data_IF_288588007836
#
_entry.id   IF_288588007836
#
_cell.length_a   1.000
_cell.length_b   1.000
_cell.length_c   1.000
_cell.angle_alpha   90.00
_cell.angle_beta   90.00
_cell.angle_gamma   90.00
#
_symmetry.space_group_name_H-M   'P 1'
#
loop_
_entity.id
_entity.type
_entity.pdbx_description
1 polymer ?
#
# COMPACT_ATOMS: atom_id res chain seq x y z
N UNK A 1 -93.49 7.35 67.44
CA UNK A 1 -92.17 7.31 66.98
C UNK A 1 -91.84 5.98 66.28
N UNK A 2 -92.02 4.94 65.26
CA UNK A 2 -92.21 3.78 64.76
C UNK A 2 -91.19 3.00 63.74
N UNK A 3 -90.44 4.73 63.02
CA UNK A 3 -89.56 4.12 61.89
C UNK A 3 -88.48 4.02 62.15
N UNK A 4 -87.32 4.32 63.48
CA UNK A 4 -86.17 4.03 63.63
C UNK A 4 -85.99 1.97 64.03
N UNK A 5 -87.24 2.25 64.65
CA UNK A 5 -86.91 0.15 64.68
C UNK A 5 -86.85 -0.35 62.64
N UNK A 6 -87.44 -0.58 62.17
CA UNK A 6 -87.38 -0.71 60.61
C UNK A 6 -85.71 -0.09 59.89
N UNK A 7 -84.99 0.95 60.46
CA UNK A 7 -83.41 1.09 60.30
C UNK A 7 -82.58 0.59 61.05
N UNK A 8 -83.32 0.08 62.10
CA UNK A 8 -81.71 -0.80 62.96
C UNK A 8 -81.42 -2.12 62.02
N UNK A 9 -81.71 -2.51 60.95
CA UNK A 9 -81.13 -3.75 60.44
C UNK A 9 -80.20 -3.56 59.44
N UNK A 10 -80.61 -2.38 58.85
CA UNK A 10 -79.76 -1.31 57.23
C UNK A 10 -78.45 -0.87 57.85
N UNK A 11 -78.57 -0.17 59.24
CA UNK A 11 -77.74 0.65 59.78
C UNK A 11 -76.21 -0.58 59.77
N UNK A 12 -76.00 -1.73 60.49
CA UNK A 12 -74.55 -2.49 59.86
C UNK A 12 -74.43 -2.42 58.42
N UNK A 13 -75.46 -2.73 57.83
CA UNK A 13 -75.37 -3.00 55.98
C UNK A 13 -74.90 -1.68 55.47
N UNK A 14 -75.36 -0.83 55.98
CA UNK A 14 -75.10 1.18 55.05
C UNK A 14 -73.25 1.20 55.98
N UNK A 15 -72.77 0.92 57.10
CA UNK A 15 -71.73 0.63 57.54
C UNK A 15 -70.87 0.13 56.67
N UNK A 16 -71.18 -1.36 56.27
CA UNK A 16 -69.97 -2.19 55.83
C UNK A 16 -70.01 -1.39 54.33
N UNK A 17 -71.40 -0.83 53.66
CA UNK A 17 -70.99 -0.74 52.50
C UNK A 17 -70.02 1.13 52.78
N UNK A 18 -70.21 1.46 53.65
CA UNK A 18 -69.57 3.13 54.00
C UNK A 18 -68.13 2.11 53.75
N UNK A 19 -67.61 1.37 54.64
CA UNK A 19 -66.42 1.27 54.30
C UNK A 19 -65.75 0.60 53.60
N UNK A 20 -66.57 -0.66 52.31
CA UNK A 20 -66.19 -0.91 51.11
C UNK A 20 -65.53 0.66 50.14
N UNK A 21 -66.75 1.44 50.04
CA UNK A 21 -65.97 2.55 49.52
C UNK A 21 -64.92 3.77 50.17
N UNK A 22 -64.90 3.57 51.30
CA UNK A 22 -63.94 4.14 51.91
C UNK A 22 -62.41 3.30 51.25
N UNK A 23 -62.19 2.04 51.62
CA UNK A 23 -61.13 1.12 51.16
C UNK A 23 -60.83 1.41 49.92
N UNK A 24 -62.01 1.01 48.88
CA UNK A 24 -62.02 1.43 47.29
C UNK A 24 -61.35 2.54 46.87
N UNK A 25 -61.24 3.83 47.97
CA UNK A 25 -61.07 5.05 48.03
C UNK A 25 -59.38 5.26 48.25
N UNK A 26 -59.36 4.56 49.27
CA UNK A 26 -57.58 4.52 49.47
C UNK A 26 -56.83 4.06 48.80
N UNK A 27 -57.54 2.45 48.03
CA UNK A 27 -56.49 1.78 46.72
C UNK A 27 -56.44 2.77 45.91
N UNK A 28 -57.44 3.12 45.12
CA UNK A 28 -57.36 4.35 44.21
C UNK A 28 -56.51 5.28 44.43
N UNK A 29 -56.14 5.59 45.11
CA UNK A 29 -55.62 7.04 45.80
C UNK A 29 -54.26 6.61 45.79
N UNK A 30 -53.98 5.01 46.41
CA UNK A 30 -52.78 4.72 46.26
C UNK A 30 -51.99 4.19 45.38
N UNK A 31 -52.95 4.18 44.48
CA UNK A 31 -52.54 3.34 43.00
C UNK A 31 -52.70 4.40 41.72
N UNK A 32 -53.27 5.53 41.93
CA UNK A 32 -52.82 6.47 41.40
C UNK A 32 -51.46 7.58 41.46
N UNK A 33 -51.43 7.55 42.97
CA UNK A 33 -50.37 8.05 43.63
C UNK A 33 -48.79 6.91 42.72
N UNK A 34 -48.58 5.71 43.22
CA UNK A 34 -48.22 5.06 43.04
C UNK A 34 -48.09 5.14 41.29
N UNK A 35 -48.48 5.11 40.78
CA UNK A 35 -48.75 5.75 39.02
C UNK A 35 -48.27 6.87 38.71
N UNK A 36 -48.85 7.88 39.00
CA UNK A 36 -47.83 9.23 38.81
C UNK A 36 -46.85 8.63 38.99
N UNK A 37 -46.47 8.67 40.30
CA UNK A 37 -44.96 8.58 40.82
C UNK A 37 -43.88 8.17 39.49
N UNK A 38 -44.42 6.15 39.20
CA UNK A 38 -43.15 5.26 38.64
C UNK A 38 -43.10 6.34 36.90
N UNK A 39 -44.48 6.94 36.39
CA UNK A 39 -44.49 7.39 35.71
C UNK A 39 -43.68 8.72 35.44
N UNK A 40 -43.60 9.30 36.63
CA UNK A 40 -42.41 10.46 36.63
C UNK A 40 -40.93 10.32 36.69
N UNK A 41 -40.62 9.10 37.24
CA UNK A 41 -39.24 8.47 37.63
C UNK A 41 -38.83 7.90 36.18
N UNK A 42 -39.65 7.05 35.41
CA UNK A 42 -40.10 6.83 34.31
C UNK A 42 -39.43 7.42 32.65
N UNK A 43 -40.10 8.30 33.31
CA UNK A 43 -39.74 9.98 32.70
C UNK A 43 -38.60 10.62 32.46
N UNK A 44 -38.10 11.10 33.80
CA UNK A 44 -36.57 11.29 34.06
C UNK A 44 -35.63 10.43 33.92
N UNK A 45 -35.94 8.89 33.95
CA UNK A 45 -34.80 7.99 33.85
C UNK A 45 -34.68 7.68 32.16
N UNK A 46 -35.79 8.04 31.02
CA UNK A 46 -35.94 8.47 29.72
C UNK A 46 -35.05 9.49 29.46
N UNK A 47 -35.28 10.21 29.60
CA UNK A 47 -34.91 11.91 29.62
C UNK A 47 -33.10 11.72 29.96
N UNK A 48 -32.65 10.86 31.40
CA UNK A 48 -31.45 10.56 31.19
C UNK A 48 -30.53 9.91 30.14
N UNK A 49 -31.32 8.73 29.69
CA UNK A 49 -30.47 7.79 28.92
C UNK A 49 -30.60 8.42 27.53
N UNK A 50 -31.66 9.18 27.07
CA UNK A 50 -31.56 9.99 26.04
C UNK A 50 -30.44 10.71 26.42
N UNK A 51 -29.87 11.76 27.17
CA UNK A 51 -29.04 12.45 27.36
C UNK A 51 -27.63 11.65 27.28
N UNK A 52 -27.35 10.88 27.77
CA UNK A 52 -26.51 9.65 27.72
C UNK A 52 -25.81 9.41 26.76
N UNK A 53 -26.97 8.81 25.54
CA UNK A 53 -26.64 8.55 24.24
C UNK A 53 -26.48 9.61 23.68
N UNK A 54 -26.95 10.78 23.68
CA UNK A 54 -26.76 11.76 22.73
C UNK A 54 -25.29 12.69 22.71
N UNK A 55 -25.14 12.34 24.18
CA UNK A 55 -23.59 12.75 24.66
C UNK A 55 -22.22 11.77 23.85
N UNK A 56 -22.41 10.02 23.82
CA UNK A 56 -22.09 9.39 23.65
C UNK A 56 -21.87 9.59 22.57
N UNK A 57 -23.11 9.80 21.55
CA UNK A 57 -22.77 9.88 19.76
C UNK A 57 -22.05 11.13 19.71
N UNK A 58 -22.16 12.16 20.22
CA UNK A 58 -21.26 13.31 19.89
C UNK A 58 -20.01 12.96 20.27
N UNK A 59 -19.72 12.21 20.85
CA UNK A 59 -17.89 12.42 21.84
C UNK A 59 -17.89 10.97 20.76
N UNK A 60 -18.60 9.92 19.58
CA UNK A 60 -18.27 8.99 18.73
C UNK A 60 -18.29 9.75 17.41
N UNK A 61 -18.71 10.87 17.15
CA UNK A 61 -18.70 11.22 15.55
C UNK A 61 -17.23 12.48 16.12
N UNK A 62 -17.23 13.32 17.11
CA UNK A 62 -15.54 13.83 17.31
C UNK A 62 -14.46 12.87 17.24
N UNK A 63 -14.45 11.64 17.68
CA UNK A 63 -13.47 10.62 17.77
C UNK A 63 -13.33 10.20 16.32
N UNK A 64 -14.74 10.02 15.21
CA UNK A 64 -14.64 9.48 14.63
C UNK A 64 -14.22 10.42 13.36
N UNK A 65 -14.30 12.32 12.73
CA UNK A 65 -13.86 13.19 12.56
C UNK A 65 -12.25 13.45 12.97
N UNK A 66 -11.76 13.55 14.12
CA UNK A 66 -10.49 13.25 14.25
C UNK A 66 -10.03 12.40 13.93
N UNK A 67 -10.21 11.14 13.88
CA UNK A 67 -9.22 10.15 12.87
C UNK A 67 -9.48 9.79 11.25
N UNK A 68 -10.75 10.31 11.12
CA UNK A 68 -10.64 10.84 9.63
C UNK A 68 -9.54 11.78 9.00
N UNK A 69 -9.65 13.08 9.76
CA UNK A 69 -8.59 13.67 9.46
C UNK A 69 -7.63 13.61 9.25
N UNK A 70 -6.84 13.00 10.73
CA UNK A 70 -5.57 11.97 10.64
C UNK A 70 -5.11 11.28 9.44
N UNK A 71 -6.10 10.26 9.34
CA UNK A 71 -6.24 9.03 8.18
C UNK A 71 -5.87 10.11 6.99
N UNK A 72 -6.96 11.33 6.19
CA UNK A 72 -6.63 12.06 5.26
C UNK A 72 -5.52 12.53 5.34
N UNK A 73 -4.69 13.04 6.06
CA UNK A 73 -3.88 13.78 6.23
C UNK A 73 -2.60 12.92 5.93
N UNK A 74 -2.68 11.70 6.76
CA UNK A 74 -1.58 10.61 6.33
C UNK A 74 -1.45 10.32 5.26
N UNK A 75 -2.95 10.06 4.74
CA UNK A 75 -3.14 9.83 2.69
C UNK A 75 -2.43 11.05 2.45
N UNK A 76 -2.64 12.44 1.96
CA UNK A 76 -2.26 13.18 1.29
C UNK A 76 -0.49 13.83 1.35
N UNK A 77 0.19 12.83 2.86
CA UNK A 77 1.21 12.83 3.08
C UNK A 77 2.37 12.43 1.90
N UNK A 78 1.06 11.01 1.85
CA UNK A 78 2.27 9.29 1.35
C UNK A 78 1.77 9.84 0.08
N UNK A 79 0.79 10.58 -0.83
CA UNK A 79 0.49 11.04 -2.20
C UNK A 79 1.74 12.12 -2.52
N UNK A 80 2.00 12.72 -1.55
CA UNK A 80 2.77 14.19 -1.74
C UNK A 80 4.27 13.27 -2.11
N UNK A 81 4.56 12.39 -1.37
CA UNK A 81 6.28 11.75 -1.19
C UNK A 81 6.54 10.99 -2.29
N UNK A 82 5.03 9.76 -3.02
CA UNK A 82 4.98 9.13 -4.15
C UNK A 82 4.87 9.98 -5.34
N UNK A 83 4.51 11.53 -5.40
CA UNK A 83 4.67 12.23 -6.93
C UNK A 83 5.91 12.71 -6.99
N UNK A 84 6.67 12.92 -5.57
CA UNK A 84 8.00 13.68 -5.70
C UNK A 84 8.81 12.37 -5.96
N UNK A 85 8.68 10.92 -5.46
CA UNK A 85 9.54 9.69 -5.63
C UNK A 85 9.41 9.99 -7.17
N UNK A 86 8.05 9.84 -8.08
CA UNK A 86 8.17 9.46 -9.63
C UNK A 86 8.73 10.86 -10.33
N UNK A 87 8.24 12.07 -9.89
CA UNK A 87 9.45 13.24 -10.76
C UNK A 87 10.99 12.52 -10.83
N UNK A 88 11.17 12.19 -9.27
CA UNK A 88 12.88 12.32 -9.09
C UNK A 88 13.38 11.00 -9.91
N UNK A 89 12.64 9.12 -10.02
CA UNK A 89 12.69 8.76 -10.85
C UNK A 89 12.72 8.98 -12.31
N UNK A 90 11.88 10.00 -12.89
CA UNK A 90 11.61 10.25 -14.14
C UNK A 90 12.70 11.04 -14.55
N UNK A 91 13.58 12.22 -13.52
CA UNK A 91 14.72 13.00 -13.81
C UNK A 91 15.84 12.07 -14.15
N UNK A 92 15.80 10.79 -13.41
CA UNK A 92 17.26 10.24 -13.06
C UNK A 92 17.03 9.37 -14.40
N UNK A 93 15.74 9.10 -14.85
CA UNK A 93 15.82 8.17 -15.96
C UNK A 93 16.12 8.94 -17.43
N UNK A 94 15.94 9.90 -17.26
CA UNK A 94 16.33 11.06 -18.25
C UNK A 94 17.74 11.21 -18.63
N UNK A 95 17.95 11.62 -17.50
CA UNK A 95 20.12 11.71 -17.31
C UNK A 95 20.47 10.53 -17.81
N UNK A 96 19.89 9.08 -17.56
CA UNK A 96 20.62 8.82 -17.51
C UNK A 96 20.89 7.94 -19.68
N UNK A 97 19.16 8.43 -20.06
CA UNK A 97 19.11 8.43 -21.36
C UNK A 97 19.83 8.88 -22.35
N UNK A 98 19.74 10.58 -21.79
CA UNK A 98 20.77 11.70 -22.40
C UNK A 98 22.24 11.39 -22.28
N UNK A 99 22.87 10.56 -21.24
CA UNK A 99 24.09 10.32 -20.81
C UNK A 99 24.35 8.70 -22.02
N UNK A 100 23.95 8.03 -22.11
CA UNK A 100 23.56 7.01 -22.93
C UNK A 100 23.48 7.01 -24.31
N UNK A 101 22.38 8.43 -24.72
CA UNK A 101 22.59 8.79 -26.36
C UNK A 101 23.96 9.50 -26.83
N UNK A 102 24.44 10.28 -26.02
CA UNK A 102 25.77 10.90 -25.80
C UNK A 102 27.08 9.94 -26.21
N UNK A 103 27.47 9.23 -25.09
CA UNK A 103 28.13 8.06 -24.86
C UNK A 103 27.98 6.81 -26.37
N UNK A 104 26.72 6.64 -27.00
CA UNK A 104 26.41 5.77 -28.06
C UNK A 104 27.22 6.63 -29.51
N UNK A 105 26.69 7.93 -29.63
CA UNK A 105 27.49 8.56 -30.18
C UNK A 105 28.52 9.18 -30.37
N UNK A 106 29.45 9.33 -29.27
CA UNK A 106 30.91 8.83 -28.86
C UNK A 106 31.42 7.79 -29.30
N UNK A 107 30.89 6.40 -29.43
CA UNK A 107 31.59 5.26 -29.83
C UNK A 107 31.81 5.46 -30.99
N UNK A 108 30.77 5.99 -32.09
CA UNK A 108 31.62 5.96 -33.64
C UNK A 108 32.54 7.31 -33.57
N UNK A 109 33.18 8.23 -33.00
CA UNK A 109 34.20 8.98 -33.24
C UNK A 109 35.05 8.08 -32.22
N UNK A 110 34.99 7.39 -31.53
CA UNK A 110 36.35 6.75 -30.61
C UNK A 110 36.71 5.31 -31.18
N UNK A 111 35.98 4.86 -32.33
CA UNK A 111 36.52 3.66 -32.18
C UNK A 111 36.81 3.21 -33.95
N UNK A 112 36.94 4.58 -34.02
CA UNK A 112 37.80 4.51 -35.89
C UNK A 112 39.31 4.33 -35.92
N UNK A 113 40.15 5.21 -35.10
CA UNK A 113 41.64 5.46 -35.42
C UNK A 113 42.37 5.27 -33.65
N UNK A 114 43.29 4.69 -34.21
CA UNK A 114 44.18 4.25 -32.80
C UNK A 114 45.76 5.29 -33.27
N UNK A 115 46.50 5.62 -32.14
CA UNK A 115 47.72 5.91 -31.79
C UNK A 115 48.67 5.06 -31.63
N UNK A 116 49.90 4.80 -31.85
CA UNK A 116 50.63 4.19 -31.39
C UNK A 116 51.31 4.62 -30.00
N UNK A 117 51.77 5.62 -30.15
CA UNK A 117 52.28 6.50 -29.22
C UNK A 117 51.72 7.87 -29.49
N UNK A 118 51.94 8.98 -28.55
CA UNK A 118 51.01 10.37 -28.57
C UNK A 118 52.07 11.13 -29.58
N UNK A 119 53.12 10.54 -30.08
CA UNK A 119 53.42 11.57 -31.61
C UNK A 119 53.05 10.59 -32.52
N UNK A 120 52.41 9.49 -32.47
CA UNK A 120 52.30 9.14 -33.98
C UNK A 120 51.13 8.83 -34.47
N UNK A 121 51.31 9.24 -35.91
CA UNK A 121 50.10 9.57 -36.94
C UNK A 121 49.13 8.53 -36.18
N UNK A 122 47.51 8.87 -36.64
CA UNK A 122 46.81 7.95 -36.38
C UNK A 122 46.84 6.98 -37.72
N UNK A 123 46.16 5.16 -36.97
CA UNK A 123 46.29 4.21 -37.72
C UNK A 123 44.88 3.82 -37.90
N UNK A 124 44.00 3.02 -38.71
CA UNK A 124 42.33 2.74 -38.51
C UNK A 124 42.85 1.72 -37.45
N UNK A 125 41.84 1.32 -36.44
CA UNK A 125 41.58 0.48 -35.26
C UNK A 125 41.87 -1.26 -36.13
N UNK A 126 42.80 -2.01 -35.35
CA UNK A 126 42.82 -3.49 -36.01
C UNK A 126 41.29 -4.32 -36.07
N UNK A 127 41.17 -5.18 -36.84
CA UNK A 127 39.67 -5.61 -36.67
C UNK A 127 39.49 -6.21 -35.08
N UNK A 128 38.85 -6.46 -34.51
CA UNK A 128 38.18 -6.86 -32.81
C UNK A 128 37.18 -8.07 -33.54
N UNK A 129 38.06 -8.91 -33.60
CA UNK A 129 37.22 -10.07 -33.88
C UNK A 129 36.47 -10.94 -32.92
N UNK A 130 35.34 -10.88 -32.17
CA UNK A 130 35.07 -11.78 -31.08
C UNK A 130 34.37 -13.15 -31.42
N UNK A 131 35.09 -14.42 -30.76
CA UNK A 131 34.74 -15.79 -31.05
C UNK A 131 33.27 -15.99 -30.81
N UNK A 132 32.38 -17.05 -31.10
CA UNK A 132 31.31 -17.26 -31.17
C UNK A 132 31.12 -17.96 -29.04
N UNK A 133 32.38 -18.76 -29.29
CA UNK A 133 32.48 -19.05 -27.21
C UNK A 133 32.78 -17.75 -26.86
N UNK A 134 33.19 -16.48 -26.75
CA UNK A 134 33.31 -15.69 -26.26
C UNK A 134 31.87 -14.79 -26.32
N UNK A 135 31.16 -14.94 -27.61
CA UNK A 135 29.96 -14.45 -27.00
C UNK A 135 28.68 -15.56 -26.33
N UNK A 136 29.24 -16.48 -26.13
CA UNK A 136 28.01 -17.47 -25.44
C UNK A 136 28.36 -17.44 -23.73
N UNK A 137 29.71 -17.02 -23.80
CA UNK A 137 30.25 -16.90 -22.14
C UNK A 137 29.42 -15.26 -21.91
N UNK A 138 29.77 -14.46 -22.79
CA UNK A 138 28.60 -13.26 -22.57
C UNK A 138 27.88 -12.76 -22.05
N UNK A 139 26.86 -13.79 -22.90
CA UNK A 139 25.20 -13.85 -23.18
C UNK A 139 24.93 -14.35 -21.63
N UNK A 140 25.62 -15.57 -21.08
CA UNK A 140 25.29 -16.00 -20.06
C UNK A 140 25.23 -15.85 -19.07
N UNK A 141 26.76 -14.82 -18.71
CA UNK A 141 26.88 -13.94 -17.89
C UNK A 141 25.93 -12.49 -17.86
N UNK A 142 25.35 -12.09 -18.54
CA UNK A 142 24.52 -11.42 -18.77
C UNK A 142 22.67 -11.43 -18.69
N UNK A 143 22.57 -13.01 -18.44
CA UNK A 143 21.53 -13.41 -18.18
C UNK A 143 20.35 -13.77 -19.70
N UNK A 144 21.15 -13.57 -20.87
CA UNK A 144 20.62 -13.71 -22.04
C UNK A 144 19.80 -15.07 -22.37
N UNK A 145 18.43 -15.79 -21.98
CA UNK A 145 18.35 -16.50 -22.30
C UNK A 145 18.82 -17.52 -23.53
N UNK A 146 19.89 -18.25 -23.80
CA UNK A 146 20.37 -18.96 -24.43
C UNK A 146 19.62 -20.37 -24.54
N UNK A 147 19.10 -20.86 -25.10
CA UNK A 147 18.63 -22.69 -25.07
C UNK A 147 20.03 -23.19 -24.60
N UNK A 148 19.85 -23.45 -23.57
CA UNK A 148 21.24 -24.56 -22.89
C UNK A 148 21.32 -25.43 -24.05
N UNK A 149 22.55 -25.38 -24.45
CA UNK A 149 23.13 -27.33 -24.88
C UNK A 149 22.41 -27.94 -23.69
N UNK A 150 21.41 -28.94 -23.89
CA UNK A 150 21.19 -29.74 -23.00
C UNK A 150 22.30 -30.33 -22.28
N UNK A 151 22.12 -30.42 -21.00
CA UNK A 151 22.89 -30.92 -20.01
C UNK A 151 23.80 -32.26 -20.28
N UNK A 152 24.39 -32.40 -20.57
CA UNK A 152 25.27 -33.52 -20.38
C UNK A 152 26.24 -33.45 -19.19
N UNK A 153 25.50 -33.57 -18.26
CA UNK A 153 26.22 -33.72 -16.41
C UNK A 153 27.23 -34.08 -16.71
N UNK A 154 28.31 -33.46 -16.66
CA UNK A 154 29.81 -34.02 -16.17
C UNK A 154 30.32 -33.75 -17.69
N UNK A 155 31.37 -33.39 -17.63
CA UNK A 155 32.80 -33.58 -17.86
C UNK A 155 33.00 -34.47 -19.56
N UNK A 156 31.95 -34.00 -20.58
CA UNK A 156 31.79 -34.60 -21.88
C UNK A 156 32.95 -34.01 -22.69
N UNK A 157 33.74 -34.28 -22.97
CA UNK A 157 34.99 -33.85 -23.68
C UNK A 157 34.20 -32.96 -25.02
N UNK A 158 34.27 -31.67 -25.07
CA UNK A 158 33.53 -31.23 -25.97
C UNK A 158 34.03 -31.31 -27.36
N UNK A 159 33.46 -32.20 -28.13
CA UNK A 159 33.84 -32.71 -29.38
C UNK A 159 34.39 -31.62 -30.25
N UNK A 160 35.71 -32.02 -30.87
CA UNK A 160 36.34 -31.20 -31.76
C UNK A 160 35.83 -29.98 -32.69
N UNK A 161 34.77 -30.99 -33.30
CA UNK A 161 33.67 -29.80 -34.02
C UNK A 161 33.30 -28.66 -33.12
N UNK A 162 32.70 -28.99 -32.08
CA UNK A 162 31.97 -27.95 -31.15
C UNK A 162 33.05 -26.97 -30.71
N UNK A 163 33.98 -27.40 -30.65
CA UNK A 163 35.20 -26.52 -30.18
C UNK A 163 35.77 -25.47 -31.22
N UNK A 164 35.75 -26.19 -32.59
CA UNK A 164 36.07 -25.60 -33.98
C UNK A 164 34.96 -24.46 -33.76
N UNK A 165 33.71 -24.88 -33.98
CA UNK A 165 32.26 -23.90 -33.69
C UNK A 165 32.23 -22.64 -33.00
N UNK A 166 32.80 -22.86 -31.39
CA UNK A 166 33.16 -21.77 -30.81
C UNK A 166 34.43 -21.13 -31.59
N UNK A 167 35.17 -21.24 -31.88
CA UNK A 167 36.22 -20.72 -32.37
C UNK A 167 36.10 -19.67 -33.78
N UNK A 168 34.71 -19.65 -34.46
CA UNK A 168 34.30 -19.11 -35.42
C UNK A 168 33.63 -17.65 -34.85
N UNK A 169 34.53 -16.97 -35.91
CA UNK A 169 34.01 -15.48 -35.63
C UNK A 169 31.89 -15.44 -35.73
N UNK A 170 32.05 -14.63 -34.82
CA UNK A 170 31.03 -13.94 -34.23
C UNK A 170 30.06 -12.76 -34.89
N UNK A 171 30.77 -12.74 -35.92
CA UNK A 171 29.66 -11.15 -36.45
C UNK A 171 30.11 -10.02 -35.63
N UNK A 172 30.57 -10.41 -34.22
CA UNK A 172 30.15 -9.20 -33.61
C UNK A 172 31.69 -8.36 -33.24
N UNK A 173 31.40 -6.77 -33.72
CA UNK A 173 32.77 -6.18 -33.25
C UNK A 173 32.60 -5.43 -32.05
N UNK A 174 33.33 -5.04 -32.01
CA UNK A 174 33.77 -3.45 -30.48
C UNK A 174 32.70 -2.63 -30.31
N UNK A 175 32.29 -2.11 -31.53
CA UNK A 175 31.27 -1.38 -31.10
C UNK A 175 29.97 -1.53 -31.00
N UNK A 176 29.02 -2.74 -31.51
CA UNK A 176 28.58 -3.09 -31.05
C UNK A 176 28.53 -4.17 -29.48
N UNK A 177 29.51 -4.39 -28.87
CA UNK A 177 29.92 -4.68 -27.63
C UNK A 177 29.67 -3.44 -26.82
N UNK A 178 30.67 -2.22 -27.26
CA UNK A 178 30.39 -1.10 -26.46
C UNK A 178 29.08 -0.67 -26.16
N UNK A 179 28.60 -0.57 -27.39
CA UNK A 179 26.91 -0.04 -27.22
C UNK A 179 26.21 -0.66 -26.35
N UNK A 180 26.66 -1.88 -26.38
CA UNK A 180 25.56 -2.81 -25.52
C UNK A 180 25.82 -2.73 -23.93
N UNK A 181 27.52 -2.53 -23.25
CA UNK A 181 27.88 -2.68 -22.67
C UNK A 181 27.51 -1.19 -21.90
N UNK A 182 27.10 0.15 -22.71
CA UNK A 182 26.74 1.30 -22.48
C UNK A 182 24.80 1.48 -21.80
N UNK A 183 24.15 0.64 -23.12
CA UNK A 183 23.25 0.45 -22.42
C UNK A 183 22.99 -0.23 -21.22
N UNK A 184 23.60 -1.73 -21.14
CA UNK A 184 23.65 -2.43 -20.49
C UNK A 184 23.93 -1.74 -18.51
N UNK A 185 24.90 -0.76 -18.19
CA UNK A 185 25.11 -0.16 -17.64
C UNK A 185 24.06 1.04 -17.22
N UNK A 186 23.35 1.82 -18.10
CA UNK A 186 22.48 2.39 -17.62
C UNK A 186 21.08 1.49 -17.23
N UNK A 187 20.59 -0.06 -17.89
CA UNK A 187 19.67 -0.63 -17.15
C UNK A 187 19.87 -0.74 -15.57
N UNK A 188 21.30 -1.58 -15.19
CA UNK A 188 21.72 -1.12 -13.90
C UNK A 188 21.62 -0.45 -12.97
N UNK A 189 22.05 0.72 -13.28
CA UNK A 189 21.77 2.19 -12.64
C UNK A 189 20.13 2.29 -12.66
N UNK A 190 19.19 2.54 -13.85
CA UNK A 190 18.32 2.24 -13.36
C UNK A 190 17.11 1.19 -12.58
N UNK A 191 17.94 0.34 -12.36
CA UNK A 191 17.65 -0.72 -10.96
C UNK A 191 17.72 -0.32 -10.08
N UNK A 192 18.89 -0.06 -9.97
CA UNK A 192 19.67 0.60 -8.44
C UNK A 192 18.48 1.78 -7.94
N UNK A 193 18.69 2.42 -8.95
CA UNK A 193 17.54 3.58 -8.36
C UNK A 193 16.61 3.40 -7.74
N UNK A 194 15.80 2.72 -8.58
CA UNK A 194 14.48 2.13 -8.37
C UNK A 194 14.47 1.36 -6.99
N UNK A 195 15.18 0.43 -6.53
CA UNK A 195 15.70 -0.50 -5.76
C UNK A 195 15.92 0.79 -4.66
N UNK A 196 16.87 0.96 -4.38
CA UNK A 196 17.12 2.63 -3.68
C UNK A 196 15.76 3.43 -3.23
N UNK A 197 15.27 3.59 -4.48
CA UNK A 197 13.40 4.32 -3.84
C UNK A 197 12.75 3.67 -3.33
N UNK A 198 12.47 2.45 -3.62
CA UNK A 198 11.75 1.43 -3.09
C UNK A 198 12.21 1.37 -1.52
N UNK A 199 13.02 1.26 -1.40
CA UNK A 199 14.29 1.07 0.05
C UNK A 199 13.59 2.29 1.08
N UNK A 200 13.89 3.31 1.05
CA UNK A 200 13.14 4.78 1.03
C UNK A 200 11.51 4.81 1.53
N UNK A 201 11.60 4.43 0.65
CA UNK A 201 9.68 4.28 0.87
C UNK A 201 9.22 3.36 2.00
N UNK A 202 10.02 2.20 1.64
CA UNK A 202 9.73 1.24 2.91
C UNK A 202 10.10 1.77 4.56
N UNK A 203 11.68 2.15 4.57
CA UNK A 203 12.16 2.98 5.51
C UNK A 203 11.54 3.70 6.24
N UNK A 204 10.73 4.83 5.41
CA UNK A 204 9.73 6.23 5.99
C UNK A 204 11.64 6.73 6.14
N UNK A 205 12.82 6.54 5.83
CA UNK A 205 13.87 7.48 5.14
C UNK A 205 13.83 8.43 4.13
N UNK A 206 13.55 9.95 3.86
CA UNK A 206 12.97 10.68 2.99
C UNK A 206 14.71 10.66 2.09
#
# INVERSE_FOLDING_TARGET
MKWIDYLRPFFPLALLLSFVVWVNYLESAAFDDGFSQAKAEGALALEKLRGDHQAQELERAKTAEASAKDAAKRLQQVQAQNDKLTVDLANQRRTYRKTTDQLIGEIARVNDLYRKALDAEPEPLPACVLTRGWVRVYDQATGAILPSPVDSSGAVTQSAESRAIEQLDSGIGSTALLAHHVRYAEQCKSTAAQLDALIDVVQGTP
#
